data_IF_014427890512
#
_entry.id   IF_014427890512
#
_cell.length_a   1.000
_cell.length_b   1.000
_cell.length_c   1.000
_cell.angle_alpha   90.00
_cell.angle_beta   90.00
_cell.angle_gamma   90.00
#
_symmetry.space_group_name_H-M   'P 1'
#
loop_
_entity.id
_entity.type
_entity.pdbx_description
1 polymer ?
#
# COMPACT_ATOMS: atom_id res chain seq x y z
N UNK A 1 13.16 18.82 -15.42
CA UNK A 1 11.34 18.17 -14.59
C UNK A 1 12.16 17.41 -13.56
N UNK A 2 11.51 17.31 -11.83
CA UNK A 2 11.45 15.91 -11.17
C UNK A 2 10.67 14.63 -11.66
N UNK A 3 12.23 14.17 -11.28
CA UNK A 3 11.69 12.68 -11.26
C UNK A 3 11.27 11.78 -10.04
N UNK A 4 10.05 11.49 -9.83
CA UNK A 4 9.61 10.60 -8.54
C UNK A 4 10.24 9.67 -8.56
N UNK A 5 10.88 9.07 -7.49
CA UNK A 5 11.31 7.85 -7.07
C UNK A 5 10.55 6.83 -6.11
N UNK A 6 10.75 5.89 -5.58
CA UNK A 6 10.49 4.84 -4.73
C UNK A 6 9.96 6.00 -3.71
N UNK A 7 10.93 6.43 -3.18
CA UNK A 7 10.58 7.47 -1.57
C UNK A 7 9.96 8.47 -1.78
N UNK A 8 9.50 8.81 -3.22
CA UNK A 8 8.09 10.27 -3.05
C UNK A 8 6.66 9.73 -2.83
N UNK A 9 6.56 8.53 -2.41
CA UNK A 9 5.24 8.48 -2.14
C UNK A 9 4.90 7.43 -0.85
N UNK A 10 3.50 7.17 -1.00
CA UNK A 10 3.41 5.91 0.25
C UNK A 10 3.70 4.70 -0.46
N UNK A 11 4.39 3.61 -0.21
CA UNK A 11 4.10 2.15 -0.41
C UNK A 11 3.57 0.96 0.28
N UNK A 12 2.22 0.45 -0.27
CA UNK A 12 1.33 -0.43 -0.11
C UNK A 12 2.23 -1.99 -0.35
N UNK A 13 2.54 -2.54 0.30
CA UNK A 13 4.10 -3.75 -0.04
C UNK A 13 2.79 -4.82 -0.41
N UNK A 14 3.68 -5.83 -1.59
CA UNK A 14 3.53 -6.70 -1.96
C UNK A 14 4.91 -7.65 -2.11
N UNK A 15 4.60 -8.43 -1.25
CA UNK A 15 5.46 -9.33 -0.78
C UNK A 15 5.14 -10.67 -0.30
N UNK A 16 5.36 -12.19 -0.85
CA UNK A 16 4.65 -13.00 -0.37
C UNK A 16 5.62 -14.44 0.32
N UNK A 17 7.35 -14.32 0.00
CA UNK A 17 8.41 -15.12 -0.38
C UNK A 17 9.66 -14.59 -0.22
N UNK A 18 9.83 -13.53 -0.54
CA UNK A 18 11.38 -12.35 -0.58
C UNK A 18 11.98 -12.46 0.78
N UNK A 19 13.25 -12.52 1.02
CA UNK A 19 14.08 -12.88 2.21
C UNK A 19 13.41 -11.28 3.22
N UNK A 20 13.13 -10.18 2.74
CA UNK A 20 12.42 -9.25 3.63
C UNK A 20 11.60 -10.02 4.41
N UNK A 21 11.36 -9.52 5.41
CA UNK A 21 10.07 -10.29 6.50
C UNK A 21 9.07 -9.12 6.13
N UNK A 22 9.05 -7.77 5.68
CA UNK A 22 7.98 -6.81 5.69
C UNK A 22 7.20 -7.74 4.41
N UNK A 23 5.72 -8.20 4.75
CA UNK A 23 4.89 -8.95 3.76
C UNK A 23 3.83 -7.98 3.45
N UNK A 24 3.52 -8.56 2.27
CA UNK A 24 1.82 -8.42 1.60
C UNK A 24 0.83 -7.37 2.76
N UNK A 25 0.19 -6.52 2.31
CA UNK A 25 -0.25 -5.66 3.52
C UNK A 25 0.31 -4.61 4.47
N UNK A 26 1.56 -4.99 4.19
CA UNK A 26 2.00 -4.24 5.10
C UNK A 26 1.88 -2.21 4.92
N UNK A 27 2.46 -0.98 4.95
CA UNK A 27 3.02 0.03 4.94
C UNK A 27 4.43 0.18 4.66
N UNK A 28 4.70 0.33 3.78
CA UNK A 28 6.42 -0.30 3.90
C UNK A 28 7.53 1.59 4.67
N UNK A 29 7.97 1.18 6.05
CA UNK A 29 8.13 1.59 6.85
C UNK A 29 7.90 2.78 7.79
N UNK A 30 6.02 2.16 8.05
CA UNK A 30 5.16 2.90 9.13
C UNK A 30 4.40 1.61 9.78
N UNK A 31 3.79 0.74 8.89
CA UNK A 31 2.93 -0.36 9.24
C UNK A 31 3.19 -1.54 8.92
N UNK A 32 4.11 -2.60 9.83
CA UNK A 32 4.63 -3.93 9.42
C UNK A 32 3.84 -4.87 9.74
N UNK A 33 3.68 -5.74 9.03
CA UNK A 33 2.67 -7.17 8.54
C UNK A 33 3.92 -8.00 8.08
N UNK A 34 4.13 -9.53 9.30
CA UNK A 34 5.42 -10.10 9.30
C UNK A 34 4.57 -11.43 9.15
N UNK A 35 3.33 -12.20 8.73
CA UNK A 35 2.67 -12.79 8.77
C UNK A 35 2.16 -13.13 7.10
N UNK A 36 2.50 -14.35 6.60
CA UNK A 36 2.34 -14.32 5.09
C UNK A 36 0.84 -14.63 5.19
N UNK A 37 0.04 -13.19 4.82
CA UNK A 37 -1.09 -13.16 4.35
C UNK A 37 -2.02 -14.00 3.07
N UNK A 38 -0.78 -13.77 2.12
CA UNK A 38 -1.36 -14.80 1.05
C UNK A 38 0.35 -15.54 0.10
N UNK A 39 -0.23 -16.79 -0.47
CA UNK A 39 0.78 -17.50 -0.92
C UNK A 39 1.31 -16.65 -2.11
N UNK A 40 2.68 -17.73 -2.78
CA UNK A 40 2.90 -17.28 -3.78
C UNK A 40 1.99 -18.07 -5.20
N UNK A 41 1.57 -17.57 -6.13
CA UNK A 41 1.13 -17.85 -7.25
C UNK A 41 -1.07 -17.59 -6.58
N UNK A 42 -0.80 -17.35 -5.71
CA UNK A 42 -2.41 -16.90 -5.51
C UNK A 42 -2.92 -15.99 -6.10
N UNK A 43 -4.56 -15.35 -6.61
CA UNK A 43 -5.20 -14.26 -6.55
C UNK A 43 -5.61 -13.60 -5.08
N UNK A 44 -5.27 -12.76 -4.64
CA UNK A 44 -6.11 -12.24 -3.44
C UNK A 44 -6.50 -10.44 -4.20
N UNK A 45 -7.78 -10.01 -3.42
CA UNK A 45 -8.24 -8.30 -3.38
C UNK A 45 -7.22 -7.89 -2.38
N UNK A 46 -6.80 -6.69 -2.94
CA UNK A 46 -5.38 -5.93 -2.06
C UNK A 46 -6.66 -4.25 -2.14
N UNK A 47 -7.04 -3.51 -0.82
CA UNK A 47 -7.86 -2.65 -1.47
C UNK A 47 -6.78 -1.39 -0.32
N UNK A 48 -6.65 -0.21 -0.79
CA UNK A 48 -6.02 0.58 -0.09
C UNK A 48 -7.46 2.12 -0.14
N UNK A 49 -7.75 2.11 0.65
CA UNK A 49 -8.43 3.39 1.23
C UNK A 49 -7.87 4.69 1.69
N UNK A 50 -7.92 6.01 0.93
CA UNK A 50 -7.51 6.88 1.58
C UNK A 50 -7.93 7.64 1.23
N UNK A 51 -8.38 8.75 2.70
CA UNK A 51 -9.14 10.31 2.64
C UNK A 51 -8.68 10.81 3.14
N UNK A 52 -8.63 12.43 3.05
CA UNK A 52 -8.73 12.87 4.11
C UNK A 52 -9.50 13.05 5.26
N UNK A 53 -9.44 13.31 6.53
CA UNK A 53 -10.57 13.52 7.70
C UNK A 53 -9.80 14.51 8.66
N UNK A 54 -10.66 15.55 9.60
CA UNK A 54 -10.53 16.62 10.33
C UNK A 54 -10.54 15.62 11.96
N UNK A 55 -9.43 14.89 12.44
CA UNK A 55 -9.16 14.40 13.77
C UNK A 55 -8.25 14.61 14.44
N UNK A 56 -8.48 15.78 15.27
CA UNK A 56 -7.00 16.58 16.42
C UNK A 56 -6.08 17.29 15.33
N UNK A 57 -6.79 17.47 14.12
CA UNK A 57 -6.06 18.45 13.32
C UNK A 57 -6.13 17.90 11.58
N UNK A 58 -6.15 18.58 10.65
CA UNK A 58 -5.99 17.90 9.30
C UNK A 58 -5.13 16.26 9.38
N UNK A 59 -5.49 15.18 8.90
CA UNK A 59 -4.92 14.21 9.19
C UNK A 59 -5.21 13.33 7.65
N UNK A 60 -4.46 12.46 6.61
CA UNK A 60 -4.75 11.69 5.63
C UNK A 60 -4.69 10.34 6.66
N UNK A 61 -6.00 9.50 6.34
CA UNK A 61 -6.15 8.01 6.69
C UNK A 61 -6.04 7.21 5.50
N UNK A 62 -5.16 6.01 5.79
CA UNK A 62 -4.60 5.19 4.88
C UNK A 62 -5.16 4.28 5.70
N UNK A 63 -5.82 3.57 5.02
CA UNK A 63 -6.80 2.02 5.09
C UNK A 63 -6.39 0.88 4.58
N UNK A 64 -5.16 -0.24 4.81
CA UNK A 64 -5.10 -1.15 4.09
C UNK A 64 -6.41 -3.10 4.21
N UNK A 65 -6.98 -3.07 3.49
CA UNK A 65 -7.06 -4.61 3.43
C UNK A 65 -6.85 -5.49 2.46
N UNK A 66 -6.70 -6.36 2.71
CA UNK A 66 -5.90 -8.00 2.30
C UNK A 66 -7.89 -9.12 1.94
N UNK A 67 -7.83 -9.72 1.02
CA UNK A 67 -9.27 -10.07 0.97
C UNK A 67 -10.30 -9.92 1.97
N UNK A 68 -10.56 -8.87 1.73
CA UNK A 68 -11.73 -7.95 2.59
C UNK A 68 -11.73 -7.76 3.85
N UNK A 69 -10.18 -8.12 4.38
CA UNK A 69 -10.07 -8.18 5.75
C UNK A 69 -9.14 -6.42 6.11
N UNK A 70 -9.87 -6.05 6.60
CA UNK A 70 -9.25 -5.13 7.56
C UNK A 70 -8.00 -4.82 8.20
N UNK A 71 -6.83 -4.59 7.40
CA UNK A 71 -5.37 -5.30 8.47
C UNK A 71 -5.27 -3.65 9.45
N UNK A 72 -5.64 -2.68 8.85
CA UNK A 72 -5.26 -1.35 9.97
C UNK A 72 -5.24 -0.22 8.98
N UNK A 73 -5.79 0.69 9.91
CA UNK A 73 -6.44 2.19 9.77
C UNK A 73 -4.65 3.05 10.06
N UNK A 74 -3.50 3.96 9.44
CA UNK A 74 -2.48 4.42 9.35
C UNK A 74 -3.38 5.77 9.38
N UNK A 75 -2.76 6.86 10.41
CA UNK A 75 -3.10 8.86 10.82
C UNK A 75 -1.63 8.94 9.93
N UNK A 76 -1.80 9.65 9.26
CA UNK A 76 -0.44 10.63 8.67
C UNK A 76 -0.87 11.70 8.51
N UNK A 77 -0.22 12.27 10.01
CA UNK A 77 -0.30 13.74 10.67
C UNK A 77 0.54 14.42 9.90
N UNK A 78 1.47 14.47 8.99
CA UNK A 78 2.35 14.79 8.45
C UNK A 78 1.84 15.63 6.97
N UNK A 79 0.71 15.03 6.46
CA UNK A 79 -0.23 14.80 5.57
C UNK A 79 1.16 15.12 4.45
N UNK A 80 1.77 14.25 4.32
CA UNK A 80 3.19 14.19 3.45
C UNK A 80 2.59 13.79 1.97
N UNK A 81 2.00 13.15 1.61
CA UNK A 81 1.94 13.48 0.06
C UNK A 81 0.03 13.67 -0.49
N UNK A 82 -0.14 14.42 -0.65
CA UNK A 82 -1.19 15.26 -0.29
C UNK A 82 -2.09 14.51 -1.99
N UNK A 83 -1.34 14.64 -2.69
CA UNK A 83 -1.92 14.18 -4.51
C UNK A 83 -0.76 13.80 -5.27
N UNK A 84 -0.95 13.04 -6.15
CA UNK A 84 -0.14 12.21 -6.93
C UNK A 84 -0.57 11.03 -7.89
N UNK A 85 0.77 10.14 -8.30
CA UNK A 85 0.08 8.94 -9.27
C UNK A 85 -0.29 7.56 -8.16
N UNK A 86 -0.63 6.65 -8.90
CA UNK A 86 -0.34 5.17 -8.32
C UNK A 86 0.78 4.75 -9.45
N UNK A 87 1.13 3.73 -8.96
CA UNK A 87 2.11 2.99 -9.59
C UNK A 87 2.60 1.58 -9.13
N UNK A 88 2.73 0.68 -9.76
CA UNK A 88 3.24 -0.42 -9.61
C UNK A 88 4.92 -0.66 -10.04
N UNK A 89 5.02 -1.24 -8.63
CA UNK A 89 6.98 -0.53 -8.25
C UNK A 89 7.38 -2.43 -8.85
N UNK A 90 8.12 -2.57 -9.70
CA UNK A 90 8.87 -4.05 -9.90
C UNK A 90 10.58 -3.58 -9.66
N UNK A 91 10.96 -4.36 -8.55
CA UNK A 91 11.65 -4.01 -7.87
C UNK A 91 12.73 -5.12 -7.88
N UNK A 92 12.38 -6.55 -7.31
CA UNK A 92 13.32 -7.87 -6.88
C UNK A 92 13.98 -8.51 -8.72
N UNK A 93 14.53 -8.36 -8.96
CA UNK A 93 15.36 -9.43 -10.23
C UNK A 93 14.73 -10.79 -10.00
N UNK A 94 14.06 -10.95 -11.23
CA UNK A 94 13.64 -12.47 -10.98
C UNK A 94 11.79 -12.41 -10.61
N UNK A 95 11.80 -11.65 -9.56
CA UNK A 95 10.50 -11.54 -9.04
C UNK A 95 9.36 -11.55 -10.30
N UNK A 96 8.12 -11.94 -10.13
CA UNK A 96 6.65 -11.69 -10.98
C UNK A 96 5.63 -11.19 -10.14
N UNK A 97 5.14 -10.26 -10.50
CA UNK A 97 3.44 -9.90 -10.20
C UNK A 97 2.49 -9.97 -11.31
N UNK A 98 1.77 -10.73 -11.45
CA UNK A 98 0.63 -10.39 -12.10
C UNK A 98 -1.21 -9.65 -12.01
N UNK A 99 -1.14 -8.97 -12.29
CA UNK A 99 -1.82 -7.98 -11.65
C UNK A 99 -2.99 -7.80 -12.88
N UNK A 100 -4.30 -8.00 -12.19
CA UNK A 100 -5.67 -7.44 -12.92
C UNK A 100 -6.99 -6.46 -12.02
N UNK A 101 -7.80 -6.14 -12.87
CA UNK A 101 -8.71 -5.68 -12.68
C UNK A 101 -8.70 -4.37 -11.65
N UNK A 102 -7.78 -3.61 -12.02
CA UNK A 102 -6.96 -2.18 -11.44
C UNK A 102 -8.45 -1.47 -11.54
N UNK A 103 -8.66 -1.17 -10.48
CA UNK A 103 -10.07 -0.24 -9.83
C UNK A 103 -9.30 0.99 -9.13
N UNK A 104 -10.36 2.43 -9.52
CA UNK A 104 -9.79 3.71 -8.68
C UNK A 104 -11.38 4.28 -8.59
N UNK A 105 -11.89 4.33 -7.63
CA UNK A 105 -12.99 5.14 -7.07
C UNK A 105 -12.54 6.42 -6.29
N UNK A 106 -13.00 7.68 -6.75
CA UNK A 106 -12.58 8.83 -5.90
C UNK A 106 -13.85 8.95 -5.05
N UNK A 107 -13.52 9.35 -3.49
CA UNK A 107 -14.08 8.96 -2.25
C UNK A 107 -14.82 11.02 -2.61
N UNK A 108 -16.34 10.91 -2.00
CA UNK A 108 -16.42 12.22 -1.96
C UNK A 108 -16.26 12.90 -0.35
#
# INVERSE_FOLDING_TARGET
TRKPGFSDGHEAQIDSSHSDPIRTGSLYGMCHIYEQLVKPDEWFTYEVEVRDDEWRGAVTRIKVKVNGKELYEYMDYDNKFKEGHFAFQQHDPGSRVSIRKVEVQELK
#
